data_IF_590999552834
#
_entry.id   IF_590999552834
#
_cell.length_a   1.000
_cell.length_b   1.000
_cell.length_c   1.000
_cell.angle_alpha   90.00
_cell.angle_beta   90.00
_cell.angle_gamma   90.00
#
_symmetry.space_group_name_H-M   'P 1'
#
loop_
_entity.id
_entity.type
_entity.pdbx_description
1 polymer ?
#
# COMPACT_ATOMS: atom_id res chain seq x y z
N UNK A 1 2.80 -11.40 32.47
CA UNK A 1 1.70 -10.52 31.52
C UNK A 1 2.79 -9.69 31.16
N UNK A 2 3.07 -9.48 30.08
CA UNK A 2 3.90 -8.67 29.37
C UNK A 2 3.37 -7.49 29.66
N UNK A 3 3.37 -6.56 30.51
CA UNK A 3 3.80 -4.99 30.64
C UNK A 3 3.74 -4.04 29.37
N UNK A 4 2.52 -3.51 28.53
CA UNK A 4 3.15 -2.26 27.82
C UNK A 4 3.61 -0.97 28.43
N UNK A 5 4.86 -0.79 27.87
CA UNK A 5 5.32 0.55 27.98
C UNK A 5 4.88 1.70 27.22
N UNK A 6 4.92 2.30 27.85
CA UNK A 6 4.31 4.06 26.89
C UNK A 6 5.83 4.87 27.19
N UNK A 7 5.96 5.09 25.85
CA UNK A 7 7.11 6.37 25.50
C UNK A 7 6.71 7.30 24.60
N UNK A 8 7.16 8.75 24.75
CA UNK A 8 6.85 9.94 24.98
C UNK A 8 7.70 10.48 24.05
N UNK A 9 7.45 10.91 22.90
CA UNK A 9 7.60 11.46 21.06
C UNK A 9 6.82 13.03 21.16
N UNK A 10 8.23 13.57 21.44
CA UNK A 10 7.55 15.16 20.79
C UNK A 10 7.43 15.05 19.56
N UNK A 11 6.63 16.14 19.32
CA UNK A 11 6.27 16.40 17.99
C UNK A 11 6.53 18.03 17.02
N UNK A 12 6.35 17.46 15.82
CA UNK A 12 6.86 18.98 15.17
C UNK A 12 5.91 20.19 15.63
N UNK A 13 4.78 19.73 16.24
CA UNK A 13 3.78 20.66 16.67
C UNK A 13 3.95 20.49 18.50
N UNK A 14 4.27 21.95 18.75
CA UNK A 14 4.51 21.77 20.34
C UNK A 14 3.07 21.88 21.25
N UNK A 15 2.48 21.88 20.38
CA UNK A 15 0.47 21.50 21.52
C UNK A 15 0.35 19.84 21.41
N UNK A 16 1.12 19.06 20.31
CA UNK A 16 0.87 17.73 19.97
C UNK A 16 2.06 17.13 20.66
N UNK A 17 1.53 15.96 21.70
CA UNK A 17 2.59 15.26 22.37
C UNK A 17 2.35 13.51 21.81
N UNK A 18 2.80 12.74 21.20
CA UNK A 18 2.71 11.27 20.92
C UNK A 18 3.13 10.63 22.47
N UNK A 19 2.54 9.50 22.45
CA UNK A 19 2.65 8.15 23.81
C UNK A 19 2.57 6.78 22.86
N UNK A 20 3.61 6.91 22.27
CA UNK A 20 3.92 5.29 21.20
C UNK A 20 4.02 4.01 22.03
N UNK A 21 3.28 3.05 22.59
CA UNK A 21 3.29 1.70 22.64
C UNK A 21 4.05 0.98 22.09
N UNK A 22 4.42 -0.40 22.96
CA UNK A 22 5.32 -1.33 22.22
C UNK A 22 4.29 -2.35 21.92
N UNK A 23 3.13 -2.39 21.44
CA UNK A 23 2.55 -2.87 21.10
C UNK A 23 1.31 -2.29 20.51
N UNK A 24 0.81 -3.25 19.16
CA UNK A 24 -0.62 -2.64 18.65
C UNK A 24 -1.68 -2.49 19.49
N UNK A 25 -2.03 -1.33 19.46
CA UNK A 25 -3.34 -0.88 20.15
C UNK A 25 -5.04 -0.77 19.13
N UNK A 26 -4.99 -0.86 18.12
CA UNK A 26 -6.25 -1.16 17.06
C UNK A 26 -5.58 -1.58 16.18
N UNK A 27 -6.29 -2.55 15.31
CA UNK A 27 -6.16 -3.32 13.56
C UNK A 27 -5.51 -2.77 13.14
N UNK A 28 -5.06 -1.66 12.78
CA UNK A 28 -4.52 -0.95 11.98
C UNK A 28 -5.11 0.26 11.37
N UNK A 29 -6.45 0.76 12.40
CA UNK A 29 -7.17 2.15 12.11
C UNK A 29 -6.82 3.09 12.93
N UNK A 30 -6.68 3.94 12.27
CA UNK A 30 -6.73 5.68 12.86
C UNK A 30 -8.12 6.13 13.30
N UNK A 31 -7.83 6.64 14.60
CA UNK A 31 -9.53 7.11 14.96
C UNK A 31 -8.97 8.67 15.56
N UNK A 32 -9.76 9.62 14.78
CA UNK A 32 -9.74 10.92 15.18
C UNK A 32 -10.94 11.17 16.05
N UNK A 33 -11.02 12.02 17.47
CA UNK A 33 -11.67 12.71 17.59
C UNK A 33 -11.53 14.32 18.51
N UNK A 34 -12.62 14.69 18.53
CA UNK A 34 -12.39 16.31 18.48
C UNK A 34 -13.22 16.96 19.86
N UNK A 35 -14.00 15.82 20.62
CA UNK A 35 -15.04 15.48 21.66
C UNK A 35 -15.64 14.48 22.60
N UNK A 36 -15.56 14.32 23.18
CA UNK A 36 -16.25 13.34 24.71
C UNK A 36 -17.29 12.74 23.34
N UNK A 37 -18.13 13.63 23.51
CA UNK A 37 -19.50 12.73 22.74
C UNK A 37 -18.90 11.66 21.24
N UNK A 38 -18.09 12.39 20.23
CA UNK A 38 -17.51 12.02 19.14
C UNK A 38 -16.40 10.61 19.89
N UNK A 39 -16.04 10.57 20.80
CA UNK A 39 -15.01 9.77 21.12
C UNK A 39 -16.19 8.74 21.76
N UNK A 40 -17.38 8.36 21.83
CA UNK A 40 -18.13 6.80 22.13
C UNK A 40 -17.58 5.72 21.96
N UNK A 41 -16.93 5.44 20.51
CA UNK A 41 -16.21 4.46 20.00
C UNK A 41 -15.05 4.24 20.82
N UNK A 42 -14.62 4.67 21.89
CA UNK A 42 -13.03 5.01 22.54
C UNK A 42 -13.39 5.02 24.11
N UNK A 43 -13.71 4.45 24.49
CA UNK A 43 -13.44 4.60 26.02
C UNK A 43 -11.99 4.72 26.75
N UNK A 44 -11.41 4.55 26.33
CA UNK A 44 -9.75 5.05 26.16
C UNK A 44 -9.85 6.60 25.99
N UNK A 45 -10.18 6.95 24.55
CA UNK A 45 -10.42 8.44 24.00
C UNK A 45 -11.41 8.96 24.80
N UNK A 46 -12.60 8.59 25.76
CA UNK A 46 -13.96 9.46 26.65
C UNK A 46 -12.88 9.52 27.90
N UNK A 47 -12.06 9.05 28.46
CA UNK A 47 -11.31 9.03 29.81
C UNK A 47 -9.89 10.04 29.51
N UNK A 48 -9.28 10.38 28.35
CA UNK A 48 -8.40 10.80 28.43
C UNK A 48 -9.12 12.42 27.83
N UNK A 49 -10.72 12.59 27.68
CA UNK A 49 -11.22 14.14 26.93
C UNK A 49 -11.52 14.45 28.58
N UNK A 50 -11.90 13.79 29.97
CA UNK A 50 -11.78 14.36 31.03
C UNK A 50 -10.67 15.07 31.79
N UNK A 51 -9.70 15.15 31.21
CA UNK A 51 -8.52 16.26 31.04
C UNK A 51 -8.69 17.20 30.49
N UNK A 52 -8.97 18.55 31.19
CA UNK A 52 -9.61 19.48 31.13
C UNK A 52 -8.88 20.27 30.06
N UNK A 53 -7.71 20.05 29.90
CA UNK A 53 -6.27 20.17 29.04
C UNK A 53 -6.52 19.55 27.30
N UNK A 54 -7.21 18.69 27.64
CA UNK A 54 -7.15 17.82 25.98
C UNK A 54 -8.34 18.66 25.30
N UNK A 55 -7.95 18.81 24.04
CA UNK A 55 -8.31 19.57 22.96
C UNK A 55 -9.00 18.35 21.55
N UNK A 56 -8.27 17.22 21.42
CA UNK A 56 -8.38 16.55 20.20
C UNK A 56 -7.42 15.00 20.67
N UNK A 57 -7.82 14.15 20.80
CA UNK A 57 -7.33 12.50 20.80
C UNK A 57 -7.62 11.93 19.54
N UNK A 58 -5.84 11.56 19.06
CA UNK A 58 -5.75 10.91 17.83
C UNK A 58 -5.23 9.48 18.95
N UNK A 59 -5.95 8.31 17.93
CA UNK A 59 -5.46 7.08 18.25
C UNK A 59 -4.95 6.27 16.57
N UNK A 60 -4.22 5.44 16.79
CA UNK A 60 -3.69 5.12 15.81
C UNK A 60 -3.21 3.66 15.97
N UNK A 61 -2.76 2.60 14.82
CA UNK A 61 -1.91 1.19 15.05
C UNK A 61 -1.35 1.16 16.75
N UNK A 62 -0.33 1.78 16.86
CA UNK A 62 0.60 1.75 17.77
C UNK A 62 1.08 2.95 19.13
N UNK A 63 0.01 4.22 18.45
CA UNK A 63 0.15 5.09 19.46
C UNK A 63 -0.66 5.87 19.55
N UNK A 64 -0.81 6.89 20.70
CA UNK A 64 -2.00 7.86 20.64
C UNK A 64 -1.41 9.35 20.84
N UNK A 65 -1.80 10.27 19.66
CA UNK A 65 -1.35 11.27 19.94
C UNK A 65 -2.41 12.56 20.44
N UNK A 66 -1.85 13.05 21.24
CA UNK A 66 -3.12 14.27 22.03
C UNK A 66 -2.66 15.87 21.86
N UNK A 67 -3.35 16.18 21.58
CA UNK A 67 -3.58 18.05 21.19
C UNK A 67 -4.07 18.53 22.81
N UNK A 68 -3.11 19.29 23.12
CA UNK A 68 -3.58 20.35 24.34
C UNK A 68 -3.93 21.59 23.83
N UNK A 69 -5.32 22.24 24.60
CA UNK A 69 -5.50 23.50 24.95
C UNK A 69 -3.68 24.34 25.29
N UNK A 70 -4.01 25.69 25.21
CA UNK A 70 -2.86 26.36 25.50
C UNK A 70 -3.07 27.05 26.93
N UNK A 71 -3.21 26.30 27.65
CA UNK A 71 -3.53 26.22 29.12
C UNK A 71 -2.90 25.69 29.96
N UNK A 72 -1.86 24.77 29.96
CA UNK A 72 -1.19 23.69 30.51
C UNK A 72 0.08 23.66 29.71
N UNK A 73 1.31 23.21 30.26
CA UNK A 73 2.83 22.70 29.22
C UNK A 73 2.83 21.07 29.54
N UNK A 74 2.66 20.73 28.18
CA UNK A 74 3.35 19.14 28.27
C UNK A 74 4.39 18.50 29.47
N UNK A 75 5.42 19.56 29.31
CA UNK A 75 6.46 18.92 30.75
C UNK A 75 5.63 18.80 31.58
N UNK A 76 4.78 19.52 32.30
CA UNK A 76 4.06 19.43 33.67
C UNK A 76 3.01 18.25 34.16
N UNK A 77 2.74 17.37 32.60
CA UNK A 77 1.27 16.78 32.56
C UNK A 77 2.06 15.33 31.97
N UNK A 78 2.80 15.12 31.34
CA UNK A 78 3.19 14.23 30.29
C UNK A 78 3.14 13.20 30.75
N UNK A 79 4.17 12.94 31.96
CA UNK A 79 4.03 11.43 32.69
C UNK A 79 2.64 10.95 33.58
N UNK A 80 2.14 12.05 33.96
CA UNK A 80 0.84 11.38 34.55
C UNK A 80 -0.63 10.68 33.20
N UNK A 81 0.12 11.47 32.34
CA UNK A 81 -1.05 10.90 31.04
C UNK A 81 0.30 9.61 30.38
N UNK A 82 1.14 9.66 30.30
CA UNK A 82 1.54 8.51 30.55
C UNK A 82 1.41 7.02 30.82
N UNK A 83 1.34 7.40 32.25
CA UNK A 83 1.09 6.37 33.20
C UNK A 83 -0.81 5.93 33.25
N UNK A 84 -1.49 7.14 32.88
CA UNK A 84 -3.08 6.65 32.52
C UNK A 84 -3.18 5.79 31.61
N UNK A 85 -2.50 5.97 30.54
CA UNK A 85 -2.57 5.26 29.42
C UNK A 85 -2.22 3.69 29.42
N UNK A 86 -0.84 3.70 29.94
CA UNK A 86 0.02 2.40 30.09
C UNK A 86 -1.30 1.53 31.15
N UNK A 87 -1.66 2.04 32.18
CA UNK A 87 -2.42 1.73 32.70
C UNK A 87 -3.40 1.24 32.53
N UNK A 88 -4.37 1.80 31.58
CA UNK A 88 -5.51 1.95 30.72
C UNK A 88 -5.45 0.52 30.23
N UNK A 89 -4.06 0.12 29.20
CA UNK A 89 -4.08 -0.39 27.99
C UNK A 89 -3.50 -2.43 29.01
N UNK A 90 -2.63 -2.04 30.53
CA UNK A 90 -2.64 -2.91 31.16
C UNK A 90 -4.08 -3.80 31.42
N UNK A 91 -4.40 -3.13 31.96
CA UNK A 91 -6.00 -3.43 32.69
C UNK A 91 -7.12 -4.07 31.13
N UNK A 92 -5.72 -4.56 30.44
CA UNK A 92 -6.89 -5.25 29.39
C UNK A 92 -8.21 -4.26 28.46
N UNK A 93 -8.33 -3.19 28.98
CA UNK A 93 -9.84 -2.61 28.37
C UNK A 93 -9.72 -2.37 27.16
N UNK A 94 -10.71 -2.40 26.13
CA UNK A 94 -11.00 -2.10 24.79
C UNK A 94 -10.70 -0.39 24.80
N UNK A 95 -9.84 -0.39 23.58
CA UNK A 95 -9.56 0.74 23.24
C UNK A 95 -10.11 1.60 22.32
N UNK A 96 -10.61 0.88 21.56
CA UNK A 96 -11.95 1.37 20.77
C UNK A 96 -12.93 0.12 20.78
N UNK A 97 -14.13 0.33 20.38
CA UNK A 97 -15.22 -0.42 20.47
C UNK A 97 -15.77 -0.53 19.08
N UNK A 98 -15.78 -1.40 18.46
CA UNK A 98 -16.54 -1.92 16.54
C UNK A 98 -16.81 -0.68 16.17
N UNK A 99 -17.80 -0.08 17.19
CA UNK A 99 -19.03 0.53 16.44
C UNK A 99 -19.73 2.16 15.98
N UNK A 100 -18.79 2.16 14.81
CA UNK A 100 -19.43 3.03 13.35
C UNK A 100 -18.79 4.37 13.86
N UNK A 101 -18.37 4.93 12.98
CA UNK A 101 -18.65 6.86 12.08
C UNK A 101 -17.51 7.33 13.20
N UNK A 102 -16.32 7.23 13.04
CA UNK A 102 -15.33 8.37 12.79
C UNK A 102 -15.37 9.14 11.45
N UNK A 103 -14.88 10.03 11.50
CA UNK A 103 -14.86 10.84 9.99
C UNK A 103 -13.31 10.06 9.05
N UNK A 104 -14.04 9.41 8.76
CA UNK A 104 -13.07 8.17 7.77
C UNK A 104 -12.39 9.78 6.57
N UNK A 105 -11.37 9.95 6.76
CA UNK A 105 -10.62 10.26 5.13
C UNK A 105 -11.47 10.10 3.87
N UNK A 106 -11.85 11.01 3.83
CA UNK A 106 -12.93 10.38 2.40
C UNK A 106 -11.94 9.83 0.99
N UNK A 107 -12.64 8.66 1.29
CA UNK A 107 -11.70 7.51 -0.20
C UNK A 107 -12.26 8.29 -1.08
N UNK A 108 -10.98 8.60 -2.08
CA UNK A 108 -11.86 9.21 -3.58
C UNK A 108 -10.54 7.81 -4.39
N UNK A 109 -11.51 7.55 -5.66
CA UNK A 109 -10.61 7.23 -6.38
C UNK A 109 -11.09 7.50 -7.79
N UNK A 110 -10.30 7.70 -8.06
CA UNK A 110 -9.87 8.58 -10.03
C UNK A 110 -9.62 7.53 -10.77
N UNK A 111 -9.63 7.23 -11.96
CA UNK A 111 -10.17 5.93 -13.15
C UNK A 111 -8.69 7.24 -14.45
N UNK A 112 -8.07 6.77 -14.54
CA UNK A 112 -7.02 7.22 -15.53
C UNK A 112 -6.74 6.54 -16.97
N UNK A 113 -6.99 6.35 -17.94
CA UNK A 113 -6.54 5.79 -18.96
C UNK A 113 -4.85 5.20 -19.45
N UNK A 114 -4.77 3.67 -19.23
CA UNK A 114 -3.38 3.90 -19.91
C UNK A 114 -2.99 3.90 -21.40
N UNK A 115 -1.75 3.63 -21.67
CA UNK A 115 -1.15 3.37 -23.30
C UNK A 115 -2.02 2.39 -23.59
N UNK A 116 -2.34 0.97 -22.87
CA UNK A 116 -2.69 0.46 -23.04
C UNK A 116 -4.72 0.07 -22.98
N UNK A 117 -5.21 -0.15 -24.33
CA UNK A 117 -6.14 0.45 -24.41
C UNK A 117 -7.73 -0.60 -23.67
N UNK A 118 -6.72 -1.90 -23.33
CA UNK A 118 -7.40 -2.80 -22.50
C UNK A 118 -7.58 -2.86 -20.83
N UNK A 119 -6.94 -1.63 -20.76
CA UNK A 119 -6.13 -1.89 -19.41
C UNK A 119 -6.65 0.01 -18.81
N UNK A 120 -7.18 -0.19 -18.01
CA UNK A 120 -7.68 1.33 -16.86
C UNK A 120 -6.75 1.57 -15.36
N UNK A 121 -6.12 2.31 -15.00
CA UNK A 121 -6.06 2.63 -14.10
C UNK A 121 -6.59 3.25 -13.24
N UNK A 122 -7.04 2.59 -11.59
CA UNK A 122 -8.06 3.44 -10.90
C UNK A 122 -6.72 3.65 -9.63
N UNK A 123 -7.03 4.96 -9.44
CA UNK A 123 -5.66 5.41 -8.31
C UNK A 123 -6.92 5.90 -7.40
N UNK A 124 -6.21 5.39 -5.96
CA UNK A 124 -6.48 5.58 -4.83
C UNK A 124 -6.19 6.60 -3.67
N UNK A 125 -6.54 7.49 -2.85
CA UNK A 125 -5.78 8.55 -2.17
C UNK A 125 -5.19 7.94 -0.45
N UNK A 126 -4.93 6.61 -0.72
CA UNK A 126 -4.29 5.76 0.44
C UNK A 126 -3.47 4.49 -0.57
N UNK A 127 -2.39 4.12 0.34
CA UNK A 127 -1.56 3.13 -0.19
C UNK A 127 -2.63 1.76 0.43
N UNK A 128 -2.76 0.55 -0.79
CA UNK A 128 -3.95 0.05 -0.69
C UNK A 128 -2.52 -1.28 -0.59
N UNK A 129 -1.49 -1.71 -0.98
CA UNK A 129 -0.56 -2.79 -0.65
C UNK A 129 0.95 -2.64 -0.73
N UNK A 130 1.44 -3.09 0.01
CA UNK A 130 3.11 -2.53 0.45
C UNK A 130 3.78 -3.34 -0.81
N UNK A 131 3.61 -4.58 -1.83
CA UNK A 131 4.28 -5.02 -2.89
C UNK A 131 3.62 -4.86 -4.23
N UNK A 132 3.57 -5.63 -5.07
CA UNK A 132 2.67 -5.96 -6.07
C UNK A 132 2.37 -7.32 -6.30
N UNK A 133 1.01 -7.20 -6.72
CA UNK A 133 0.09 -7.74 -6.76
C UNK A 133 -0.63 -8.05 -8.39
N UNK A 134 -0.03 -9.18 -9.02
CA UNK A 134 -0.77 -9.56 -10.62
C UNK A 134 -2.02 -10.70 -10.32
N UNK A 135 -3.02 -10.62 -10.81
CA UNK A 135 -4.34 -11.70 -10.49
C UNK A 135 -4.46 -11.93 -12.28
N UNK A 136 -4.59 -13.59 -13.01
CA UNK A 136 -4.73 -13.22 -14.02
C UNK A 136 -5.60 -14.42 -13.97
N UNK A 137 -6.40 -14.65 -13.07
CA UNK A 137 -7.70 -15.59 -12.92
C UNK A 137 -8.34 -15.44 -11.62
N UNK A 138 -9.28 -15.95 -11.33
CA UNK A 138 -10.34 -15.86 -9.98
C UNK A 138 -9.55 -16.72 -9.02
N UNK A 139 -8.61 -17.76 -9.54
CA UNK A 139 -8.18 -19.07 -8.52
C UNK A 139 -6.71 -18.31 -7.79
N UNK A 140 -6.03 -17.76 -8.73
CA UNK A 140 -4.83 -17.05 -8.30
C UNK A 140 -5.63 -15.76 -7.56
N UNK A 141 -6.58 -15.37 -7.16
CA UNK A 141 -7.03 -14.18 -6.69
C UNK A 141 -7.39 -14.42 -4.85
N UNK A 142 -6.94 -15.81 -4.88
CA UNK A 142 -7.56 -16.42 -3.35
C UNK A 142 -6.76 -15.66 -2.05
N UNK A 143 -5.84 -15.05 -2.37
CA UNK A 143 -5.56 -14.18 -1.05
C UNK A 143 -5.46 -12.93 -1.52
N UNK A 144 -6.64 -12.55 -2.09
CA UNK A 144 -7.02 -10.87 -2.43
C UNK A 144 -8.63 -11.55 -2.15
N UNK A 145 -9.27 -10.93 -1.14
CA UNK A 145 -10.82 -10.42 -1.52
C UNK A 145 -11.37 -9.95 -1.93
N UNK A 146 -10.75 -8.63 -2.20
CA UNK A 146 -11.12 -7.78 -3.59
C UNK A 146 -10.64 -8.31 -4.65
N UNK A 147 -9.73 -8.59 -5.25
CA UNK A 147 -9.64 -8.97 -6.50
C UNK A 147 -10.39 -10.40 -6.52
N UNK A 148 -11.16 -11.39 -5.83
CA UNK A 148 -12.20 -12.08 -5.71
C UNK A 148 -13.33 -11.40 -6.13
N UNK A 149 -13.71 -10.82 -5.41
CA UNK A 149 -14.89 -9.72 -5.52
C UNK A 149 -14.73 -9.13 -7.22
N UNK A 150 -14.03 -8.42 -7.56
CA UNK A 150 -13.36 -7.84 -8.78
C UNK A 150 -13.68 -8.75 -10.05
N UNK A 151 -13.10 -10.32 -9.77
CA UNK A 151 -13.41 -11.48 -10.92
C UNK A 151 -14.60 -11.59 -11.28
N UNK A 152 -15.74 -11.79 -10.09
CA UNK A 152 -17.17 -12.07 -10.24
C UNK A 152 -17.82 -10.76 -11.06
N UNK A 153 -17.33 -9.47 -11.90
CA UNK A 153 -17.25 -9.37 -12.64
C UNK A 153 -16.70 -9.39 -13.98
N UNK A 154 -18.35 -9.84 -15.05
CA UNK A 154 -18.02 -10.62 -16.07
C UNK A 154 -17.18 -10.20 -17.45
N UNK A 155 -16.43 -8.76 -17.36
CA UNK A 155 -15.67 -8.21 -17.71
C UNK A 155 -14.40 -7.60 -17.49
N UNK A 156 -13.92 -8.48 -15.92
CA UNK A 156 -12.48 -8.64 -15.96
C UNK A 156 -11.63 -9.48 -16.26
N UNK A 157 -10.60 -9.37 -17.10
CA UNK A 157 -9.87 -10.31 -17.74
C UNK A 157 -8.49 -10.28 -16.75
N UNK A 158 -8.03 -9.71 -15.88
CA UNK A 158 -7.03 -9.65 -15.05
C UNK A 158 -6.90 -7.91 -13.90
N UNK A 159 -6.09 -8.42 -12.54
CA UNK A 159 -6.27 -7.31 -12.11
C UNK A 159 -4.25 -7.30 -11.04
N UNK A 160 -4.38 -6.29 -11.52
CA UNK A 160 -2.85 -5.66 -10.52
C UNK A 160 -2.93 -5.08 -9.71
N UNK A 161 -2.41 -4.86 -8.59
CA UNK A 161 -2.24 -4.02 -7.52
C UNK A 161 -1.11 -3.73 -7.29
N UNK A 162 -0.62 -2.06 -7.05
CA UNK A 162 0.43 -1.19 -6.85
C UNK A 162 0.19 -0.47 -5.92
N UNK A 163 1.03 -0.19 -4.89
CA UNK A 163 1.28 0.97 -3.50
C UNK A 163 -0.23 1.39 -3.22
N UNK A 164 -0.64 2.95 -4.30
CA UNK A 164 -1.97 3.65 -4.56
C UNK A 164 -2.88 3.25 -5.38
N UNK A 165 -2.57 1.82 -6.46
CA UNK A 165 -3.31 1.83 -7.27
C UNK A 165 -3.47 0.41 -8.04
N UNK A 166 -4.76 0.39 -8.92
CA UNK A 166 -5.76 -1.00 -9.21
C UNK A 166 -5.48 -0.85 -10.80
N UNK A 167 -4.98 -1.77 -11.92
CA UNK A 167 -5.06 -1.66 -12.51
C UNK A 167 -5.92 -2.95 -12.95
N UNK A 168 -7.01 -2.77 -13.85
CA UNK A 168 -7.85 -3.87 -14.08
C UNK A 168 -7.44 -4.27 -16.11
N UNK A 169 -7.55 -5.06 -16.29
CA UNK A 169 -7.59 -5.53 -17.61
C UNK A 169 -9.09 -6.07 -18.03
N UNK A 170 -9.94 -5.41 -18.88
CA UNK A 170 -11.34 -6.00 -19.44
C UNK A 170 -11.12 -7.23 -20.57
N UNK A 171 -11.75 -7.95 -20.96
CA UNK A 171 -12.13 -8.42 -21.48
C UNK A 171 -12.54 -7.88 -23.18
N UNK A 172 -12.50 -8.50 -24.40
CA UNK A 172 -12.43 -8.07 -25.68
C UNK A 172 -14.18 -7.24 -25.72
N UNK A 173 -15.35 -7.87 -25.36
CA UNK A 173 -16.71 -7.85 -24.97
C UNK A 173 -17.32 -6.13 -24.24
N UNK A 174 -16.26 -5.49 -23.33
CA UNK A 174 -16.28 -4.75 -23.03
C UNK A 174 -16.07 -3.15 -23.16
N UNK A 175 -16.92 -2.47 -22.99
CA UNK A 175 -16.26 -0.85 -23.16
C UNK A 175 -16.48 -0.25 -21.90
N UNK A 176 -14.64 0.80 -21.67
CA UNK A 176 -14.74 1.32 -20.71
C UNK A 176 -16.07 2.52 -20.42
N UNK A 177 -16.31 2.96 -21.01
CA UNK A 177 -17.26 3.91 -21.00
C UNK A 177 -18.43 3.83 -20.35
N UNK A 178 -18.49 2.44 -20.56
CA UNK A 178 -20.40 1.88 -19.44
C UNK A 178 -19.68 1.05 -18.54
N UNK A 179 -18.44 0.81 -17.82
CA UNK A 179 -18.07 -0.03 -17.13
C UNK A 179 -17.08 0.96 -15.67
N UNK A 180 -16.62 1.95 -16.47
CA UNK A 180 -15.67 2.48 -15.22
C UNK A 180 -15.95 3.29 -13.78
N UNK A 181 -17.47 4.02 -14.53
CA UNK A 181 -18.03 4.61 -12.99
C UNK A 181 -18.48 3.27 -12.47
N UNK A 182 -18.90 2.02 -12.47
CA UNK A 182 -19.23 0.72 -11.98
C UNK A 182 -18.03 0.48 -11.25
N UNK A 183 -17.09 0.30 -11.64
CA UNK A 183 -15.77 -0.05 -10.82
C UNK A 183 -14.75 0.93 -9.90
N UNK A 184 -15.17 2.45 -10.43
CA UNK A 184 -14.46 3.09 -9.71
C UNK A 184 -15.68 3.45 -8.26
N UNK A 185 -16.69 3.18 -8.32
CA UNK A 185 -17.74 3.35 -6.97
C UNK A 185 -17.79 1.77 -6.53
N UNK A 186 -17.73 0.34 -7.05
CA UNK A 186 -16.87 -0.67 -6.19
C UNK A 186 -15.90 -0.72 -5.47
N UNK A 187 -15.43 -0.27 -6.43
CA UNK A 187 -13.38 -0.23 -4.89
C UNK A 187 -13.39 0.98 -4.12
N UNK A 188 -14.18 1.95 -4.45
CA UNK A 188 -14.10 3.23 -3.25
C UNK A 188 -15.05 2.70 -2.36
N UNK A 189 -16.47 2.31 -2.74
CA UNK A 189 -17.09 1.93 -1.09
C UNK A 189 -16.49 0.49 -0.44
N UNK A 190 -15.55 -0.53 -1.14
CA UNK A 190 -14.81 -1.91 -0.83
C UNK A 190 -14.25 -1.03 0.37
N UNK A 191 -13.28 -0.16 -0.48
CA UNK A 191 -11.78 0.29 0.78
C UNK A 191 -12.39 1.26 1.69
N UNK A 192 -13.40 1.95 1.24
CA UNK A 192 -14.37 2.69 2.57
C UNK A 192 -14.86 1.73 3.73
N UNK A 193 -15.44 0.67 3.14
CA UNK A 193 -15.49 -0.08 4.02
C UNK A 193 -15.02 -0.98 4.91
N UNK A 194 -13.36 -0.54 5.07
CA UNK A 194 -12.34 -1.37 5.51
C UNK A 194 -12.32 -2.75 5.42
N UNK A 195 -12.82 -3.19 4.67
CA UNK A 195 -12.52 -4.98 3.83
C UNK A 195 -11.24 -4.80 3.94
N UNK A 196 -10.48 -6.38 4.02
CA UNK A 196 -9.39 -6.89 3.45
C UNK A 196 -9.06 -6.58 2.63
N UNK A 197 -8.34 -6.41 1.45
CA UNK A 197 -7.61 -5.89 -0.14
C UNK A 197 -6.45 -6.90 0.20
N UNK A 198 -5.95 -7.88 0.89
CA UNK A 198 -5.00 -8.77 0.95
C UNK A 198 -4.97 -9.34 2.54
N UNK A 199 -4.89 -10.65 2.29
CA UNK A 199 -5.00 -11.44 3.97
C UNK A 199 -3.63 -11.71 4.26
N UNK A 200 -3.79 -11.60 5.12
CA UNK A 200 -2.23 -11.00 6.41
C UNK A 200 -0.86 -12.51 5.51
N UNK A 201 -2.08 -14.00 5.38
CA UNK A 201 -1.15 -14.54 5.04
C UNK A 201 -0.53 -15.14 3.36
N UNK A 202 -1.10 -13.89 2.94
CA UNK A 202 -0.39 -13.42 1.13
C UNK A 202 0.74 -13.80 0.68
N UNK A 203 1.44 -14.32 -0.58
CA UNK A 203 2.63 -14.36 -0.55
C UNK A 203 3.01 -13.07 -1.03
N UNK A 204 4.55 -12.50 -0.41
CA UNK A 204 4.38 -11.36 -0.80
C UNK A 204 5.37 -11.07 -2.76
N UNK A 205 5.21 -12.44 -2.93
CA UNK A 205 6.04 -12.39 -4.26
C UNK A 205 5.16 -13.26 -5.14
N UNK A 206 4.99 -13.15 -6.49
CA UNK A 206 4.27 -14.35 -7.20
C UNK A 206 5.08 -15.16 -7.30
N UNK A 207 4.35 -16.62 -7.65
CA UNK A 207 5.27 -17.70 -7.50
C UNK A 207 6.62 -17.89 -8.51
N UNK A 208 7.57 -17.69 -7.78
CA UNK A 208 9.44 -18.00 -8.06
C UNK A 208 9.16 -19.45 -9.01
N UNK A 209 9.42 -19.44 -9.81
CA UNK A 209 9.78 -20.75 -10.29
C UNK A 209 11.00 -21.24 -8.90
N UNK A 210 11.19 -22.24 -8.65
CA UNK A 210 11.78 -22.55 -6.78
C UNK A 210 13.35 -22.13 -7.04
N UNK A 211 13.93 -21.65 -8.11
CA UNK A 211 15.18 -21.26 -8.11
C UNK A 211 15.11 -19.73 -7.81
N UNK A 212 14.20 -18.97 -7.70
CA UNK A 212 14.72 -17.52 -7.59
C UNK A 212 14.01 -16.92 -6.15
N UNK A 213 13.40 -17.61 -5.49
CA UNK A 213 12.59 -17.54 -4.17
C UNK A 213 13.90 -16.71 -3.33
N UNK A 214 15.02 -17.14 -3.37
CA UNK A 214 15.56 -17.03 -2.09
C UNK A 214 17.22 -15.75 -2.78
N UNK A 215 17.16 -15.41 -3.76
CA UNK A 215 17.76 -14.17 -3.99
C UNK A 215 17.98 -12.47 -3.16
N UNK A 216 18.21 -12.26 -2.57
CA UNK A 216 17.96 -11.23 -1.71
C UNK A 216 18.51 -9.92 -2.67
N UNK A 217 18.80 -8.91 -2.77
CA UNK A 217 19.09 -8.38 -3.16
C UNK A 217 21.38 -8.28 -3.46
N UNK A 218 21.57 -8.48 -2.44
CA UNK A 218 22.78 -8.85 -1.69
C UNK A 218 23.40 -9.99 -2.72
N UNK A 219 22.48 -10.85 -2.79
CA UNK A 219 23.83 -12.04 -3.19
C UNK A 219 23.63 -12.07 -5.02
N UNK A 220 22.72 -10.69 -5.38
CA UNK A 220 23.14 -10.96 -7.14
C UNK A 220 24.24 -10.39 -6.95
N UNK A 221 24.99 -10.89 -8.89
CA UNK A 221 26.61 -9.92 -8.67
C UNK A 221 26.31 -8.46 -9.37
N UNK A 222 27.48 -8.34 -9.37
CA UNK A 222 27.52 -6.43 -9.42
C UNK A 222 26.65 -6.11 -10.49
N UNK A 223 26.81 -6.22 -11.75
CA UNK A 223 26.12 -5.85 -12.84
C UNK A 223 23.96 -6.51 -12.41
N UNK A 224 24.05 -7.36 -12.34
CA UNK A 224 22.73 -7.37 -11.67
C UNK A 224 22.14 -6.43 -10.82
N UNK A 225 22.79 -6.42 -9.31
CA UNK A 225 22.74 -4.91 -8.91
C UNK A 225 22.81 -3.80 -9.61
N UNK A 226 23.51 -3.41 -10.42
CA UNK A 226 23.62 -1.72 -10.97
C UNK A 226 22.20 -1.83 -11.90
N UNK A 227 21.80 -2.82 -12.77
CA UNK A 227 20.53 -3.14 -13.60
C UNK A 227 19.60 -2.83 -13.08
N UNK A 228 19.19 -3.94 -11.91
CA UNK A 228 18.15 -3.48 -10.94
C UNK A 228 18.13 -2.28 -10.15
N UNK A 229 19.06 -1.82 -9.73
CA UNK A 229 19.13 0.13 -9.28
C UNK A 229 18.69 0.46 -10.70
N UNK A 230 18.95 0.73 -11.90
CA UNK A 230 18.68 1.46 -12.95
C UNK A 230 17.24 1.74 -13.09
N UNK A 231 16.75 0.07 -13.14
CA UNK A 231 15.31 -0.06 -13.37
C UNK A 231 14.14 0.27 -12.22
N UNK A 232 14.73 0.41 -11.24
CA UNK A 232 14.02 0.69 -9.87
C UNK A 232 14.08 2.44 -10.14
N UNK A 233 15.20 3.40 -10.03
CA UNK A 233 15.10 4.32 -10.30
C UNK A 233 14.71 5.27 -11.64
N UNK A 234 14.76 4.84 -12.77
CA UNK A 234 14.48 5.17 -14.22
C UNK A 234 13.54 4.76 -14.77
N UNK A 235 13.10 3.53 -14.52
CA UNK A 235 12.20 2.70 -15.63
C UNK A 235 11.19 2.14 -14.73
N UNK A 236 10.92 2.02 -13.56
CA UNK A 236 9.56 1.71 -12.80
C UNK A 236 8.97 3.05 -12.25
N UNK A 237 9.15 4.23 -12.10
CA UNK A 237 8.61 4.91 -11.70
C UNK A 237 7.45 5.49 -13.68
N UNK A 238 8.05 5.53 -14.42
CA UNK A 238 7.41 5.82 -15.39
C UNK A 238 6.16 4.56 -15.89
N UNK A 239 6.77 3.38 -15.65
CA UNK A 239 6.04 2.00 -15.70
C UNK A 239 4.43 2.11 -14.64
N UNK A 240 5.02 2.10 -13.46
CA UNK A 240 4.00 2.53 -12.54
C UNK A 240 2.98 4.11 -13.03
N UNK A 241 3.64 4.60 -13.77
CA UNK A 241 2.59 6.21 -14.58
C UNK A 241 1.46 5.49 -14.66
N UNK A 242 1.74 4.48 -15.80
CA UNK A 242 1.37 3.65 -16.84
C UNK A 242 0.51 2.52 -16.43
N UNK A 243 0.09 2.38 -15.16
CA UNK A 243 -0.27 1.46 -14.32
C UNK A 243 0.35 -0.31 -14.92
N UNK A 244 1.71 -0.46 -14.87
CA UNK A 244 2.05 -1.34 -14.86
C UNK A 244 3.49 -1.69 -13.59
N UNK A 245 3.41 -3.13 -14.23
CA UNK A 245 5.31 -2.46 -13.28
C UNK A 245 6.51 -3.80 -14.18
N UNK A 246 7.74 -3.34 -13.67
CA UNK A 246 8.82 -3.93 -14.48
C UNK A 246 9.57 -4.80 -12.71
N UNK A 247 9.92 -6.15 -13.12
CA UNK A 247 10.82 -6.69 -12.19
C UNK A 247 11.55 -6.94 -13.13
N UNK A 248 13.14 -7.18 -12.64
CA UNK A 248 14.13 -7.82 -13.13
C UNK A 248 14.25 -9.34 -12.45
N UNK A 249 14.74 -9.84 -13.48
CA UNK A 249 14.10 -11.80 -13.53
C UNK A 249 15.64 -12.40 -13.59
N UNK A 250 16.50 -11.92 -14.66
CA UNK A 250 17.89 -12.85 -14.51
C UNK A 250 18.57 -11.87 -15.50
N UNK A 251 19.92 -11.89 -15.66
CA UNK A 251 21.16 -11.44 -16.23
C UNK A 251 22.03 -12.71 -16.53
N UNK A 252 22.14 -12.47 -18.06
CA UNK A 252 23.15 -13.64 -18.48
C UNK A 252 24.21 -12.88 -18.92
N UNK A 253 25.73 -13.34 -18.44
CA UNK A 253 26.89 -12.73 -18.48
C UNK A 253 27.77 -12.87 -20.23
N UNK A 254 27.43 -14.23 -20.51
CA UNK A 254 27.60 -14.61 -22.02
C UNK A 254 26.94 -13.92 -23.01
N UNK A 255 25.72 -14.15 -23.08
CA UNK A 255 25.02 -13.31 -24.08
C UNK A 255 25.03 -11.91 -23.93
N UNK A 256 24.77 -11.50 -22.55
CA UNK A 256 24.71 -10.02 -22.15
C UNK A 256 23.24 -9.93 -22.33
N UNK A 257 22.70 -10.59 -21.92
CA UNK A 257 21.12 -10.35 -21.89
C UNK A 257 20.34 -10.41 -20.87
N UNK A 258 19.35 -9.26 -20.69
CA UNK A 258 18.72 -9.11 -19.59
C UNK A 258 17.02 -9.36 -19.50
N UNK A 259 16.47 -9.97 -18.92
CA UNK A 259 15.54 -10.77 -18.98
C UNK A 259 14.77 -9.65 -17.42
N UNK A 260 13.33 -9.42 -18.06
CA UNK A 260 12.37 -8.48 -17.49
C UNK A 260 11.28 -9.06 -17.34
N UNK A 261 10.00 -9.05 -16.24
CA UNK A 261 8.99 -9.29 -15.77
C UNK A 261 8.08 -7.91 -16.16
N UNK A 262 7.26 -7.88 -17.55
CA UNK A 262 5.89 -6.38 -17.62
C UNK A 262 4.82 -7.50 -17.01
N UNK A 263 4.35 -6.34 -16.19
CA UNK A 263 2.99 -6.14 -15.27
C UNK A 263 2.09 -5.53 -15.45
N UNK A 264 0.65 -6.30 -15.30
CA UNK A 264 -0.46 -4.58 -15.01
C UNK A 264 -0.47 -4.45 -16.47
N UNK A 265 -0.48 -2.81 -16.21
CA UNK A 265 -1.02 -2.53 -18.44
C UNK A 265 -0.19 -2.80 -19.14
N UNK A 266 1.33 -2.83 -18.69
CA UNK A 266 2.41 -3.21 -19.59
C UNK A 266 2.60 -4.66 -20.20
N UNK A 267 1.93 -5.95 -19.42
CA UNK A 267 1.60 -7.10 -19.67
C UNK A 267 0.41 -7.00 -20.97
N UNK A 268 0.97 -7.77 -22.72
CA UNK A 268 -0.13 -8.51 -22.95
C UNK A 268 -0.41 -7.27 -24.15
N UNK A 269 0.03 -6.36 -24.41
CA UNK A 269 0.27 -5.17 -25.09
C UNK A 269 1.45 -4.94 -26.16
N UNK A 270 1.15 -5.60 -27.49
CA UNK A 270 2.56 -6.20 -28.25
C UNK A 270 3.23 -4.38 -28.58
N UNK A 271 2.51 -3.46 -28.90
CA UNK A 271 2.83 -2.12 -29.33
C UNK A 271 3.80 -1.57 -28.13
N UNK A 272 2.95 -1.77 -27.23
CA UNK A 272 3.87 -1.12 -25.42
C UNK A 272 4.86 -2.00 -25.35
N UNK A 273 4.90 -3.96 -25.04
CA UNK A 273 5.71 -4.04 -24.98
C UNK A 273 7.17 -4.67 -25.84
N UNK A 274 6.83 -3.97 -27.15
CA UNK A 274 8.31 -3.55 -28.24
C UNK A 274 8.92 -2.13 -28.05
N UNK A 275 7.70 -1.22 -27.87
CA UNK A 275 8.20 -0.09 -27.79
C UNK A 275 9.14 -0.06 -26.23
N UNK A 276 8.49 -0.42 -25.28
CA UNK A 276 9.18 -0.10 -23.72
C UNK A 276 10.32 -1.17 -23.74
N UNK A 277 10.36 -2.20 -24.85
CA UNK A 277 11.52 -3.07 -24.34
C UNK A 277 12.78 -2.39 -24.83
N UNK A 278 12.32 -1.86 -26.55
CA UNK A 278 13.62 -1.11 -27.21
C UNK A 278 14.54 0.19 -25.87
N UNK A 279 13.43 0.91 -25.29
CA UNK A 279 13.44 1.67 -24.44
C UNK A 279 14.51 1.68 -23.52
N UNK A 280 13.88 0.33 -22.53
CA UNK A 280 14.87 -0.18 -21.38
C UNK A 280 16.30 -0.54 -22.01
N UNK A 281 16.55 -1.49 -23.29
CA UNK A 281 17.78 -1.65 -23.76
C UNK A 281 18.39 -0.81 -24.01
N UNK A 282 18.08 0.04 -25.07
CA UNK A 282 18.97 1.96 -25.19
C UNK A 282 19.63 1.91 -24.12
N UNK A 283 18.71 2.40 -22.90
CA UNK A 283 18.86 2.98 -21.52
C UNK A 283 20.10 2.27 -20.78
N UNK A 284 19.68 0.76 -20.78
CA UNK A 284 20.79 0.12 -20.28
C UNK A 284 21.90 -0.44 -20.51
N UNK A 285 22.22 -0.57 -22.50
CA UNK A 285 23.18 -0.26 -23.22
C UNK A 285 24.02 1.27 -22.41
N UNK A 286 23.39 2.19 -22.30
CA UNK A 286 24.26 3.79 -22.24
C UNK A 286 24.43 3.81 -21.06
N UNK A 287 23.81 3.22 -20.47
CA UNK A 287 24.32 3.57 -18.68
C UNK A 287 25.17 2.66 -18.42
N UNK A 288 25.64 1.36 -18.96
CA UNK A 288 25.95 0.23 -18.82
C UNK A 288 27.39 0.35 -19.51
N UNK A 289 27.16 0.98 -20.35
CA UNK A 289 28.63 1.30 -21.54
C UNK A 289 29.17 -0.26 -21.65
N UNK A 290 28.08 -0.84 -22.24
CA UNK A 290 27.80 -1.73 -23.30
C UNK A 290 27.97 -3.41 -22.64
N UNK A 291 27.91 -2.98 -21.10
CA UNK A 291 27.72 -4.66 -20.24
C UNK A 291 26.47 -5.52 -20.56
N UNK A 292 25.04 -4.50 -21.39
CA UNK A 292 23.89 -4.92 -21.51
C UNK A 292 23.99 -5.48 -22.86
N UNK A 293 23.33 -5.59 -24.06
CA UNK A 293 23.20 -5.91 -25.25
C UNK A 293 21.94 -5.96 -25.82
N UNK A 294 20.86 -7.12 -24.52
CA UNK A 294 19.36 -7.05 -25.65
C UNK A 294 18.74 -7.53 -24.12
N UNK A 295 17.72 -7.08 -24.14
CA UNK A 295 16.13 -7.10 -23.30
C UNK A 295 15.07 -8.16 -23.51
N UNK A 296 15.11 -9.14 -23.27
CA UNK A 296 13.77 -9.81 -23.28
C UNK A 296 12.90 -9.62 -22.30
N UNK A 297 11.23 -9.16 -22.51
CA UNK A 297 10.31 -9.28 -21.44
C UNK A 297 9.53 -10.34 -21.71
N UNK A 298 9.14 -10.72 -20.21
CA UNK A 298 8.16 -11.71 -20.28
C UNK A 298 6.77 -11.35 -19.54
N UNK A 299 5.63 -11.78 -20.58
CA UNK A 299 4.49 -11.43 -19.46
C UNK A 299 4.52 -11.90 -18.00
N UNK A 300 4.30 -11.42 -17.11
CA UNK A 300 4.29 -11.71 -15.54
C UNK A 300 2.54 -12.57 -15.37
#
# INVERSE_FOLDING_TARGET
METTTISIQKTSNPSILKFEADKFLTNHESFEFNTIDEAKASPLAQELFYLPFIKKVYISANFVALERYDIVEWEDVQEEVADQIAKYINDGKQVVTEATSTKKTPITVYAESTPNPSVFKFVVNKTIVATTYEFVSIADAKYSPLATELFHLPFVKSVFFDENFISITKNDVADWNAITTELREFIRQYIETGKDIMLADAPKTHKKTERQAEATFENYDEISKEIITILEEYVKPAVASDGGNIEFQSYDPETKTVKVILQGACSGCPSSTYTLKNGIENMLKEMLKGKVMTVEAVNG
#
